data_IF_127500380182
#
_entry.id   IF_127500380182
#
_cell.length_a   1.000
_cell.length_b   1.000
_cell.length_c   1.000
_cell.angle_alpha   90.00
_cell.angle_beta   90.00
_cell.angle_gamma   90.00
#
_symmetry.space_group_name_H-M   'P 1'
#
loop_
_entity.id
_entity.type
_entity.pdbx_description
1 polymer ?
#
# COMPACT_ATOMS: atom_id res chain seq x y z
N UNK A 1 9.65 -15.13 -12.74
CA UNK A 1 10.50 -15.99 -11.31
C UNK A 1 9.54 -17.07 -10.77
N UNK A 2 9.73 -18.12 -10.98
CA UNK A 2 9.31 -19.44 -10.38
C UNK A 2 9.91 -20.10 -8.59
N UNK A 3 9.13 -20.35 -8.02
CA UNK A 3 9.25 -20.27 -6.63
C UNK A 3 8.94 -21.94 -6.68
N UNK A 4 10.10 -23.19 -6.98
CA UNK A 4 9.59 -24.69 -6.72
C UNK A 4 9.42 -24.99 -5.80
N UNK A 5 10.43 -24.75 -4.63
CA UNK A 5 10.64 -24.51 -3.34
C UNK A 5 9.20 -24.38 -2.40
N UNK A 6 8.26 -23.32 -3.06
CA UNK A 6 7.32 -22.89 -2.17
C UNK A 6 5.89 -23.21 -2.76
N UNK A 7 5.86 -23.84 -3.96
CA UNK A 7 5.15 -24.54 -4.18
C UNK A 7 5.30 -25.76 -5.05
N UNK A 8 5.68 -26.87 -4.24
CA UNK A 8 5.75 -28.47 -4.64
C UNK A 8 4.99 -29.01 -5.49
N UNK A 9 3.33 -28.71 -5.60
CA UNK A 9 2.17 -29.05 -5.96
C UNK A 9 2.43 -28.54 -7.44
N UNK A 10 2.84 -27.36 -7.56
CA UNK A 10 2.63 -26.17 -8.68
C UNK A 10 1.37 -25.85 -9.09
N UNK A 11 1.17 -24.98 -7.91
CA UNK A 11 0.15 -24.34 -7.94
C UNK A 11 0.17 -23.11 -8.34
N UNK A 12 -1.12 -22.76 -9.06
CA UNK A 12 -1.41 -21.41 -10.04
C UNK A 12 -1.16 -20.40 -9.51
N UNK A 13 -0.24 -19.47 -9.68
CA UNK A 13 -0.12 -18.06 -9.45
C UNK A 13 -1.72 -17.05 -9.55
N UNK A 14 -1.35 -15.90 -9.11
CA UNK A 14 -2.41 -15.00 -9.39
C UNK A 14 -3.14 -14.86 -10.91
N UNK A 15 -4.26 -14.89 -11.83
CA UNK A 15 -4.45 -14.29 -12.89
C UNK A 15 -5.71 -13.43 -12.74
N UNK A 16 -5.72 -12.53 -13.51
CA UNK A 16 -7.23 -11.70 -14.02
C UNK A 16 -8.24 -12.06 -14.09
N UNK A 17 -8.61 -13.60 -14.00
CA UNK A 17 -9.70 -13.92 -14.60
C UNK A 17 -9.94 -14.93 -13.49
N UNK A 18 -9.03 -14.70 -12.10
CA UNK A 18 -9.77 -15.13 -11.09
C UNK A 18 -10.87 -14.12 -10.21
N UNK A 19 -12.34 -14.49 -10.38
CA UNK A 19 -13.38 -14.39 -9.48
C UNK A 19 -13.17 -14.47 -7.89
N UNK A 20 -13.98 -13.94 -7.43
CA UNK A 20 -14.40 -13.55 -6.44
C UNK A 20 -15.35 -14.81 -6.11
N UNK A 21 -15.22 -15.49 -4.53
CA UNK A 21 -16.55 -16.27 -4.08
C UNK A 21 -17.80 -15.42 -4.54
N UNK A 22 -18.83 -15.72 -4.60
CA UNK A 22 -20.04 -15.17 -4.69
C UNK A 22 -20.66 -14.72 -3.39
N UNK A 23 -20.69 -15.42 -2.39
CA UNK A 23 -20.47 -14.35 -1.20
C UNK A 23 -19.68 -13.33 -0.62
N UNK A 24 -18.64 -12.68 -1.13
CA UNK A 24 -17.88 -11.56 -1.44
C UNK A 24 -17.82 -11.13 -2.67
N UNK A 25 -18.70 -11.46 -3.52
CA UNK A 25 -18.65 -10.81 -5.27
C UNK A 25 -19.65 -9.81 -4.93
N UNK A 26 -19.32 -8.20 -5.22
CA UNK A 26 -19.74 -7.15 -5.45
C UNK A 26 -20.62 -6.56 -6.77
N UNK A 27 -21.44 -6.21 -6.99
CA UNK A 27 -21.84 -6.21 -8.75
C UNK A 27 -20.39 -4.94 -9.24
N UNK A 28 -19.69 -3.95 -8.67
CA UNK A 28 -18.75 -3.53 -8.79
C UNK A 28 -17.45 -4.66 -8.86
N UNK A 29 -17.17 -5.21 -7.96
CA UNK A 29 -15.85 -6.21 -7.50
C UNK A 29 -16.28 -7.82 -8.02
N UNK A 30 -16.03 -7.76 -9.23
CA UNK A 30 -16.15 -9.40 -9.90
C UNK A 30 -14.82 -10.05 -9.86
N UNK A 31 -13.83 -9.68 -10.33
CA UNK A 31 -12.46 -10.24 -10.15
C UNK A 31 -11.34 -9.98 -8.69
N UNK A 32 -10.52 -10.95 -8.63
CA UNK A 32 -9.75 -11.16 -7.32
C UNK A 32 -8.96 -10.25 -7.72
N UNK A 33 -8.19 -8.89 -7.24
CA UNK A 33 -7.04 -7.96 -7.02
C UNK A 33 -5.66 -8.75 -6.85
N UNK A 34 -4.97 -8.29 -7.16
CA UNK A 34 -3.55 -9.07 -7.36
C UNK A 34 -3.57 -8.58 -5.62
N UNK A 35 -3.51 -7.40 -5.25
CA UNK A 35 -3.02 -7.25 -4.05
C UNK A 35 -4.06 -7.69 -2.82
N UNK A 36 -4.90 -8.53 -2.90
CA UNK A 36 -6.23 -9.15 -2.59
C UNK A 36 -5.50 -10.60 -2.51
N UNK A 37 -5.23 -11.49 -3.56
CA UNK A 37 -4.53 -12.29 -3.42
C UNK A 37 -3.25 -12.63 -3.12
N UNK A 38 -2.54 -11.89 -2.46
CA UNK A 38 -1.18 -12.03 -2.11
C UNK A 38 -1.61 -11.48 -0.33
N UNK A 39 -2.24 -10.58 -0.37
CA UNK A 39 -2.93 -10.28 1.07
C UNK A 39 -3.18 -11.79 1.91
N UNK A 40 -4.31 -12.66 0.90
CA UNK A 40 -4.72 -13.92 1.26
C UNK A 40 -3.44 -14.61 2.12
N UNK A 41 -2.45 -14.79 0.59
CA UNK A 41 -1.28 -15.66 1.23
C UNK A 41 -0.55 -15.22 2.26
N UNK A 42 -0.42 -14.02 2.79
CA UNK A 42 0.30 -13.64 3.51
C UNK A 42 -0.82 -13.63 5.08
N UNK A 43 -1.60 -13.94 5.06
CA UNK A 43 -2.65 -14.00 6.03
C UNK A 43 -2.50 -14.78 7.25
N UNK A 44 -1.75 -14.89 8.17
CA UNK A 44 -1.18 -15.95 9.29
C UNK A 44 -2.72 -16.72 9.94
N UNK A 45 -2.43 -17.70 9.94
CA UNK A 45 -3.23 -18.68 10.11
C UNK A 45 -3.06 -19.22 11.27
N UNK A 46 -3.85 -20.59 12.21
CA UNK A 46 -3.28 -21.47 13.10
C UNK A 46 -2.84 -22.65 12.26
N UNK A 47 -2.75 -22.69 11.06
CA UNK A 47 -1.89 -24.23 10.17
C UNK A 47 -0.90 -23.62 9.47
N UNK A 48 0.32 -25.01 9.55
CA UNK A 48 1.50 -24.47 9.19
C UNK A 48 1.89 -24.11 7.76
N UNK A 49 2.43 -23.07 6.84
CA UNK A 49 1.92 -22.10 6.28
C UNK A 49 3.61 -22.17 5.64
N UNK A 50 3.77 -23.16 4.52
CA UNK A 50 5.26 -23.58 3.69
C UNK A 50 5.47 -21.65 3.58
N UNK A 51 4.53 -20.95 3.08
CA UNK A 51 5.28 -19.59 2.55
C UNK A 51 5.45 -18.71 3.59
N UNK A 52 5.38 -18.70 4.75
CA UNK A 52 5.51 -18.15 5.96
C UNK A 52 6.96 -18.04 6.55
N UNK A 53 6.68 -19.54 6.73
CA UNK A 53 7.98 -20.90 7.38
C UNK A 53 9.30 -20.59 6.56
N UNK A 54 9.16 -19.68 5.46
CA UNK A 54 10.50 -19.60 4.49
C UNK A 54 11.85 -18.92 4.65
N UNK A 55 11.93 -18.32 5.26
CA UNK A 55 12.69 -17.25 5.42
C UNK A 55 13.13 -16.21 4.85
N UNK A 56 14.13 -16.70 4.44
CA UNK A 56 14.50 -15.76 3.22
C UNK A 56 14.36 -15.68 2.08
N UNK A 57 13.99 -17.08 1.77
CA UNK A 57 13.24 -17.66 0.50
C UNK A 57 11.80 -16.79 0.39
N UNK A 58 10.70 -16.90 1.71
CA UNK A 58 9.64 -16.08 1.84
C UNK A 58 10.03 -13.72 1.51
N UNK A 59 11.21 -13.84 1.90
CA UNK A 59 11.16 -12.26 1.53
C UNK A 59 11.44 -11.81 0.45
N UNK A 60 12.13 -12.91 -0.13
CA UNK A 60 12.26 -12.38 -1.80
C UNK A 60 10.74 -12.85 -2.18
N UNK A 61 10.11 -13.30 -2.43
CA UNK A 61 8.74 -14.05 -3.04
C UNK A 61 7.90 -12.49 -2.30
N UNK A 62 7.75 -12.10 -1.28
CA UNK A 62 7.51 -10.66 -0.93
C UNK A 62 7.81 -9.77 -1.87
N UNK A 63 9.33 -9.39 -2.00
CA UNK A 63 9.43 -8.43 -2.80
C UNK A 63 9.03 -8.58 -4.06
N UNK A 64 8.79 -9.33 -4.73
CA UNK A 64 8.74 -10.12 -5.90
C UNK A 64 7.25 -9.93 -5.93
N UNK A 65 6.44 -9.83 -5.09
CA UNK A 65 4.71 -9.68 -5.07
C UNK A 65 4.64 -8.07 -5.55
N UNK A 66 5.25 -7.77 -4.22
CA UNK A 66 5.08 -6.15 -4.15
C UNK A 66 5.18 -5.48 -5.65
N UNK A 67 6.91 -5.76 -6.36
CA UNK A 67 6.94 -5.41 -7.76
C UNK A 67 5.40 -5.57 -9.00
N UNK A 68 5.18 -6.63 -8.80
CA UNK A 68 4.10 -6.88 -9.59
C UNK A 68 2.80 -6.61 -9.53
N UNK A 69 2.49 -5.88 -7.85
CA UNK A 69 1.22 -5.87 -7.84
C UNK A 69 1.30 -3.85 -7.69
N UNK A 70 2.50 -3.52 -7.79
CA UNK A 70 3.21 -2.06 -8.03
C UNK A 70 3.18 -1.86 -9.72
N UNK A 71 3.75 -2.93 -10.53
CA UNK A 71 3.72 -3.12 -12.08
C UNK A 71 2.17 -2.89 -12.84
N UNK A 72 1.34 -3.81 -11.98
CA UNK A 72 -0.32 -3.76 -12.27
C UNK A 72 -0.90 -2.30 -12.36
N UNK A 73 -0.42 -1.99 -11.08
CA UNK A 73 -1.28 -0.72 -10.80
C UNK A 73 -0.63 0.74 -11.88
N UNK A 74 1.03 0.71 -11.77
CA UNK A 74 1.77 1.53 -12.79
C UNK A 74 0.65 1.66 -14.28
N UNK A 75 0.65 -0.11 -14.76
CA UNK A 75 0.11 -0.33 -15.94
C UNK A 75 -1.37 0.31 -16.09
N UNK A 76 -2.05 0.02 -14.82
CA UNK A 76 -3.42 0.58 -14.87
C UNK A 76 -3.61 2.17 -15.45
N UNK A 77 -2.45 2.76 -14.32
CA UNK A 77 -2.53 4.12 -14.47
C UNK A 77 -2.05 4.51 -16.11
N UNK A 78 -0.80 4.02 -16.69
CA UNK A 78 -0.84 4.24 -17.82
C UNK A 78 -2.06 4.21 -19.09
N UNK A 79 -2.77 2.95 -19.02
CA UNK A 79 -3.50 2.78 -19.83
C UNK A 79 -4.62 3.83 -19.68
N UNK A 80 -5.44 3.80 -18.47
CA UNK A 80 -6.44 4.74 -18.01
C UNK A 80 -6.71 6.78 -17.87
N UNK A 81 -5.46 7.13 -18.60
CA UNK A 81 -5.00 8.37 -18.29
C UNK A 81 -6.31 8.92 -18.20
N UNK A 82 -6.91 8.87 -19.17
CA UNK A 82 -8.45 10.03 -19.81
C UNK A 82 -9.55 9.75 -18.69
N UNK A 83 -9.33 8.68 -18.31
CA UNK A 83 -10.65 8.56 -17.04
C UNK A 83 -9.93 9.11 -15.69
N UNK A 84 -9.14 9.09 -15.59
CA UNK A 84 -8.55 10.00 -14.20
C UNK A 84 -8.55 11.45 -14.11
N UNK A 85 -9.29 11.92 -15.02
CA UNK A 85 -9.64 13.42 -15.28
C UNK A 85 -8.29 14.10 -15.28
N UNK A 86 -7.26 13.75 -16.20
CA UNK A 86 -6.44 14.19 -16.79
C UNK A 86 -6.41 15.88 -17.36
N UNK A 87 -7.72 16.05 -17.61
CA UNK A 87 -7.76 17.03 -18.57
C UNK A 87 -7.54 18.83 -17.89
N UNK A 88 -7.79 18.42 -16.70
CA UNK A 88 -7.24 19.63 -15.95
C UNK A 88 -5.92 19.94 -16.02
N UNK A 89 -4.57 18.97 -16.55
CA UNK A 89 -3.55 18.73 -16.72
C UNK A 89 -3.23 18.92 -17.98
N UNK A 90 -4.04 18.73 -19.17
CA UNK A 90 -3.58 18.68 -20.49
C UNK A 90 -3.14 20.33 -20.78
N UNK A 91 -3.60 21.46 -20.17
CA UNK A 91 -2.58 22.69 -20.27
C UNK A 91 -1.19 22.56 -19.92
N UNK A 92 -1.45 22.09 -18.87
CA UNK A 92 0.13 21.63 -18.02
C UNK A 92 1.31 20.91 -18.88
N UNK A 93 0.39 20.05 -19.93
CA UNK A 93 1.42 19.03 -20.85
C UNK A 93 1.47 19.36 -21.99
N UNK A 94 0.46 20.32 -22.91
CA UNK A 94 0.60 21.37 -23.49
C UNK A 94 1.41 22.31 -23.42
N UNK A 95 1.88 22.95 -22.40
CA UNK A 95 2.68 24.01 -22.18
C UNK A 95 4.24 23.27 -21.99
N UNK A 96 4.55 21.85 -21.33
CA UNK A 96 5.93 21.30 -21.06
C UNK A 96 6.35 20.21 -22.88
N UNK A 97 5.19 20.10 -24.02
CA UNK A 97 5.01 19.80 -25.14
C UNK A 97 6.04 20.64 -25.99
N UNK A 98 5.30 22.04 -25.60
CA UNK A 98 5.49 23.07 -26.34
C UNK A 98 7.07 23.73 -26.49
N UNK A 99 7.60 23.61 -24.74
CA UNK A 99 8.88 23.55 -24.50
C UNK A 99 9.64 22.20 -24.89
N UNK A 100 9.48 21.45 -25.27
CA UNK A 100 9.60 20.07 -25.40
C UNK A 100 10.34 20.36 -27.21
N UNK A 101 9.07 20.58 -27.41
CA UNK A 101 9.44 20.70 -29.25
C UNK A 101 10.13 22.24 -29.57
N UNK A 102 10.53 23.16 -28.61
CA UNK A 102 11.43 24.20 -28.88
C UNK A 102 13.02 23.68 -28.90
N UNK A 103 12.99 22.30 -27.82
CA UNK A 103 14.69 22.32 -27.46
C UNK A 103 14.54 20.81 -28.48
N UNK A 104 13.90 20.36 -29.50
CA UNK A 104 14.33 19.33 -29.94
C UNK A 104 14.88 18.43 -29.63
N UNK A 105 14.17 17.67 -28.20
CA UNK A 105 14.43 17.05 -27.52
C UNK A 105 13.61 15.85 -27.40
N UNK A 106 13.55 14.88 -27.97
CA UNK A 106 12.63 13.52 -28.36
C UNK A 106 11.76 12.79 -27.11
N UNK A 107 10.96 13.68 -26.62
CA UNK A 107 10.24 13.46 -25.10
C UNK A 107 9.47 12.52 -25.54
N UNK A 108 9.33 11.51 -24.15
CA UNK A 108 8.33 10.15 -24.68
C UNK A 108 6.79 10.65 -23.90
N UNK A 109 5.83 9.61 -23.95
CA UNK A 109 5.00 9.96 -23.35
C UNK A 109 4.60 10.42 -21.82
N UNK A 110 4.33 11.61 -21.62
CA UNK A 110 4.46 11.73 -20.62
C UNK A 110 3.20 11.39 -19.55
N UNK A 111 3.15 10.89 -18.93
CA UNK A 111 2.12 9.99 -18.09
C UNK A 111 2.50 10.84 -16.82
N UNK A 112 0.90 11.09 -16.21
CA UNK A 112 1.05 12.01 -14.78
C UNK A 112 0.92 11.04 -13.88
N UNK A 113 1.42 10.89 -13.03
CA UNK A 113 1.44 9.75 -11.28
C UNK A 113 0.76 10.42 -10.45
N UNK A 114 -0.89 9.30 -9.90
CA UNK A 114 -1.56 10.34 -9.13
C UNK A 114 -0.79 10.06 -7.74
N UNK A 115 -1.13 11.45 -6.92
CA UNK A 115 -0.45 10.89 -5.51
C UNK A 115 -1.29 10.03 -5.01
N UNK A 116 -1.57 9.12 -5.04
CA UNK A 116 -2.78 7.37 -4.79
C UNK A 116 -1.32 6.55 -5.06
N UNK A 117 -0.32 7.02 -5.76
CA UNK A 117 1.09 6.39 -5.56
C UNK A 117 2.04 6.27 -4.75
N UNK A 118 2.03 5.49 -3.86
CA UNK A 118 2.93 6.05 -2.76
C UNK A 118 4.81 6.42 -3.25
N UNK A 119 5.06 7.47 -2.78
CA UNK A 119 6.41 7.81 -3.30
C UNK A 119 6.52 8.52 -4.98
N UNK A 120 5.38 8.53 -5.19
CA UNK A 120 5.43 9.78 -6.30
C UNK A 120 5.85 11.34 -5.61
N UNK A 121 6.22 12.01 -7.17
CA UNK A 121 6.73 13.49 -6.50
C UNK A 121 5.15 13.95 -5.87
N UNK A 122 4.13 13.75 -6.25
CA UNK A 122 2.69 14.49 -5.78
C UNK A 122 2.39 13.90 -4.51
N UNK A 123 2.54 12.24 -4.30
CA UNK A 123 2.47 11.75 -3.07
C UNK A 123 3.08 12.55 -2.07
N UNK A 124 4.35 12.47 -2.31
CA UNK A 124 4.91 13.85 -0.81
C UNK A 124 4.15 15.05 -0.71
N UNK A 125 4.09 16.03 -2.15
CA UNK A 125 3.43 17.11 -1.93
C UNK A 125 2.19 17.09 -0.96
N UNK A 126 1.33 16.14 -1.36
CA UNK A 126 0.32 15.93 -0.59
C UNK A 126 -0.12 16.10 0.99
N UNK A 127 0.94 14.97 1.13
CA UNK A 127 2.01 14.59 3.08
C UNK A 127 2.12 16.12 3.41
N UNK A 128 3.04 17.14 2.56
CA UNK A 128 3.22 17.90 3.01
C UNK A 128 2.62 18.65 3.13
N UNK A 129 1.57 19.24 2.47
CA UNK A 129 0.32 20.37 2.28
C UNK A 129 -0.46 19.53 4.31
N UNK A 130 -1.03 17.98 3.80
CA UNK A 130 -1.49 17.85 5.09
C UNK A 130 -0.79 18.15 6.41
N UNK A 131 0.42 17.68 6.29
CA UNK A 131 1.24 18.35 7.62
C UNK A 131 1.15 19.93 7.98
N UNK A 132 1.29 20.94 6.60
CA UNK A 132 1.43 21.94 7.22
C UNK A 132 -0.32 22.86 7.26
N UNK A 133 -1.04 22.00 6.84
CA UNK A 133 -2.78 22.03 7.46
C UNK A 133 -2.89 21.61 8.94
N UNK A 134 -2.07 20.85 9.03
CA UNK A 134 -2.16 20.23 10.85
C UNK A 134 -1.39 21.47 11.31
N UNK A 135 -0.06 22.02 10.97
CA UNK A 135 0.79 22.79 11.77
C UNK A 135 0.05 24.31 11.66
N UNK A 136 -0.66 24.25 10.92
CA UNK A 136 -1.50 25.81 10.99
C UNK A 136 -2.59 25.66 11.88
N UNK A 137 -3.33 24.85 11.59
CA UNK A 137 -4.69 24.21 13.36
C UNK A 137 -3.82 24.39 14.38
N UNK A 138 -2.81 23.58 14.76
CA UNK A 138 -2.71 23.15 16.17
C UNK A 138 -1.32 23.53 16.54
N UNK A 139 -0.77 24.50 15.55
CA UNK A 139 0.88 25.29 15.66
C UNK A 139 2.21 24.24 15.41
N UNK A 140 3.18 24.55 15.51
CA UNK A 140 4.81 23.90 15.51
C UNK A 140 4.53 22.83 16.38
N UNK A 141 4.63 21.47 15.72
CA UNK A 141 4.97 20.15 16.92
C UNK A 141 5.60 20.40 17.13
N UNK A 142 6.54 20.25 18.91
CA UNK A 142 7.41 20.10 19.41
C UNK A 142 8.31 19.03 20.03
N UNK A 143 7.03 17.86 19.46
CA UNK A 143 7.66 16.52 20.28
C UNK A 143 7.03 15.84 18.81
N UNK A 144 8.29 15.09 18.85
CA UNK A 144 8.28 13.69 17.24
C UNK A 144 8.30 12.43 18.33
N UNK A 145 6.94 11.70 18.48
CA UNK A 145 6.82 10.57 19.06
C UNK A 145 6.68 9.57 17.95
N UNK A 146 7.68 8.56 17.97
CA UNK A 146 8.07 7.16 17.72
C UNK A 146 6.87 6.31 18.60
N UNK A 147 5.49 5.72 18.06
CA UNK A 147 5.15 4.24 18.76
C UNK A 147 5.74 2.96 17.61
N UNK A 148 6.54 2.22 18.33
CA UNK A 148 6.38 0.58 17.45
C UNK A 148 5.59 -0.01 18.41
N UNK A 149 4.16 -0.72 17.44
CA UNK A 149 3.31 -1.60 18.25
C UNK A 149 3.65 -2.99 17.52
N UNK A 150 3.96 -3.73 18.94
CA UNK A 150 4.21 -5.25 17.91
C UNK A 150 2.64 -5.86 18.35
N UNK A 151 2.04 -6.35 17.54
CA UNK A 151 0.80 -7.11 17.89
C UNK A 151 0.05 -8.07 18.68
N UNK A 152 1.76 -8.47 19.32
CA UNK A 152 1.89 -9.73 20.03
C UNK A 152 1.94 -9.11 21.78
N UNK A 153 1.61 -7.83 21.87
CA UNK A 153 2.18 -7.26 23.02
C UNK A 153 1.07 -7.08 24.29
N UNK A 154 0.52 -7.62 24.72
CA UNK A 154 -0.87 -7.61 25.86
C UNK A 154 -1.75 -6.53 26.27
N UNK A 155 -0.99 -5.65 25.86
CA UNK A 155 -1.58 -4.39 26.05
C UNK A 155 -2.71 -4.08 24.43
N UNK A 156 -2.30 -4.60 23.77
CA UNK A 156 -3.25 -4.61 22.48
C UNK A 156 -4.52 -5.40 22.73
N UNK A 157 -4.41 -6.54 23.59
CA UNK A 157 -5.63 -7.31 24.08
C UNK A 157 -6.08 -6.95 24.72
N UNK A 158 -5.65 -6.44 25.91
CA UNK A 158 -6.31 -5.40 26.84
C UNK A 158 -7.31 -4.28 26.56
N UNK A 159 -6.53 -3.43 25.21
CA UNK A 159 -7.47 -2.83 24.69
C UNK A 159 -8.52 -3.23 23.73
N UNK A 160 -8.12 -4.36 23.34
CA UNK A 160 -9.35 -4.92 22.44
C UNK A 160 -10.59 -5.45 23.39
N UNK A 161 -10.13 -5.67 24.55
CA UNK A 161 -11.03 -6.62 25.50
C UNK A 161 -12.04 -5.24 26.10
N UNK A 162 -11.30 -4.33 26.92
CA UNK A 162 -11.42 -2.92 27.29
C UNK A 162 -12.53 -2.35 26.28
N UNK A 163 -12.20 -2.06 24.92
CA UNK A 163 -13.08 -1.54 23.68
C UNK A 163 -14.57 -2.17 23.47
N UNK A 164 -14.36 -3.65 23.84
CA UNK A 164 -15.73 -4.52 23.81
C UNK A 164 -16.66 -3.97 24.80
N UNK A 165 -16.38 -3.54 26.08
CA UNK A 165 -16.79 -3.57 27.50
C UNK A 165 -17.42 -2.18 27.73
N UNK A 166 -16.57 -1.13 26.97
CA UNK A 166 -17.13 0.43 27.22
C UNK A 166 -17.34 1.37 26.26
N UNK A 167 -18.36 1.98 25.85
CA UNK A 167 -18.45 2.94 24.79
C UNK A 167 -17.31 4.20 25.33
N UNK A 168 -16.81 4.51 26.04
CA UNK A 168 -16.32 5.86 26.46
C UNK A 168 -14.78 5.51 26.28
N UNK A 169 -14.11 6.33 26.20
CA UNK A 169 -12.78 6.46 26.55
C UNK A 169 -11.74 6.11 26.00
N UNK A 170 -11.48 6.18 24.61
CA UNK A 170 -9.75 5.71 24.27
C UNK A 170 -8.35 6.05 25.28
N UNK A 171 -8.56 5.82 26.29
CA UNK A 171 -7.15 5.66 27.10
C UNK A 171 -6.00 5.41 25.97
N UNK A 172 -5.32 5.93 25.59
CA UNK A 172 -3.45 5.45 24.55
C UNK A 172 -2.97 4.73 26.08
N UNK A 173 -2.93 3.49 26.08
CA UNK A 173 -1.78 2.85 27.06
C UNK A 173 -0.54 3.28 26.70
N UNK A 174 0.41 4.10 27.17
CA UNK A 174 1.67 4.04 26.71
C UNK A 174 2.48 3.99 28.24
N UNK A 175 3.59 2.99 28.01
CA UNK A 175 4.84 2.78 28.79
C UNK A 175 6.16 2.87 28.01
N UNK A 176 7.01 3.38 28.86
CA UNK A 176 8.00 3.85 28.60
C UNK A 176 9.12 2.54 28.50
N UNK A 177 9.58 2.66 27.63
CA UNK A 177 10.48 1.88 27.22
C UNK A 177 12.31 2.10 27.67
N UNK A 178 12.18 1.62 28.69
CA UNK A 178 13.31 0.67 29.47
C UNK A 178 13.23 0.08 30.27
N UNK A 179 14.41 -1.12 29.11
CA UNK A 179 14.67 -2.42 29.89
C UNK A 179 14.32 -3.11 28.53
N UNK A 180 14.87 -3.70 27.47
CA UNK A 180 14.93 -4.77 26.71
C UNK A 180 16.29 -4.55 25.98
N UNK A 181 17.10 -4.19 26.66
CA UNK A 181 18.75 -3.85 26.03
C UNK A 181 19.50 -5.34 27.09
N UNK A 182 19.39 -6.34 27.05
CA UNK A 182 20.07 -7.32 27.50
C UNK A 182 18.92 -8.81 27.02
#
# INVERSE_FOLDING_TARGET
MVYPLLFPHGECGWNSNMDHVEERRSTKRVTVTQLQYYSYRFAVRNTFSILLNNGKLFQQYIVNAYVKAEGSRLNYLRLNQKDLRVELYEGLLEALQTEATNNVSKMGKLIILLSSLQGSPLHMQQKYQDAMAIVRKYGRPDLFVTFTCKPTWPEIFKCFRESATSRKSTRYCYTDFQNEID
#
